data_IF_141591047043
#
_entry.id   IF_141591047043
#
_cell.length_a   1.000
_cell.length_b   1.000
_cell.length_c   1.000
_cell.angle_alpha   90.00
_cell.angle_beta   90.00
_cell.angle_gamma   90.00
#
_symmetry.space_group_name_H-M   'P 1'
#
loop_
_entity.id
_entity.type
_entity.pdbx_description
1 polymer ?
#
# COMPACT_ATOMS: atom_id res chain seq x y z
N UNK A 1 -3.80 -20.18 -13.19
CA UNK A 1 -3.98 -19.36 -11.91
C UNK A 1 -2.99 -18.12 -11.69
N UNK A 2 -3.02 -17.05 -12.10
CA UNK A 2 -1.62 -16.22 -11.95
C UNK A 2 -1.26 -16.23 -10.60
N UNK A 3 0.23 -17.14 -10.58
CA UNK A 3 0.76 -16.42 -9.36
C UNK A 3 1.48 -15.19 -9.49
N UNK A 4 0.75 -14.42 -8.27
CA UNK A 4 1.77 -12.73 -7.96
C UNK A 4 2.70 -13.64 -7.36
N UNK A 5 4.03 -13.40 -7.36
CA UNK A 5 5.00 -13.31 -6.38
C UNK A 5 4.88 -12.33 -5.32
N UNK A 6 4.15 -12.47 -3.62
CA UNK A 6 3.65 -12.49 -2.83
C UNK A 6 5.20 -11.66 -2.25
N UNK A 7 6.27 -10.63 -2.08
CA UNK A 7 7.35 -10.37 -1.02
C UNK A 7 6.61 -9.42 -0.16
N UNK A 8 6.99 -9.62 1.34
CA UNK A 8 7.40 -9.49 2.41
C UNK A 8 8.31 -8.39 2.82
N UNK A 9 8.31 -7.22 2.48
CA UNK A 9 9.14 -6.27 2.82
C UNK A 9 8.99 -5.23 4.19
N UNK A 10 9.85 -5.16 5.13
CA UNK A 10 9.89 -4.67 6.57
C UNK A 10 10.72 -2.94 6.80
N UNK A 11 10.72 -2.12 5.03
CA UNK A 11 11.06 -1.22 5.07
C UNK A 11 11.39 -0.78 3.25
N UNK A 12 10.64 0.46 2.91
CA UNK A 12 10.55 1.21 2.17
C UNK A 12 12.04 0.90 1.20
N UNK A 13 12.95 0.91 1.43
CA UNK A 13 14.75 0.93 0.89
C UNK A 13 14.43 -0.38 0.18
N UNK A 14 13.90 -1.54 0.59
CA UNK A 14 13.93 -2.64 -0.06
C UNK A 14 13.11 -2.78 -1.33
N UNK A 15 12.14 -2.25 -1.74
CA UNK A 15 11.36 -1.63 -2.56
C UNK A 15 11.78 -1.69 -3.74
N UNK A 16 11.71 -3.15 -4.79
CA UNK A 16 12.44 -2.87 -5.59
C UNK A 16 11.83 -1.97 -7.20
N UNK A 17 10.81 -2.75 -7.29
CA UNK A 17 9.69 -1.58 -8.66
C UNK A 17 8.10 -1.03 -7.67
N UNK A 18 8.44 0.23 -7.94
CA UNK A 18 7.71 1.28 -7.00
C UNK A 18 6.15 1.23 -7.63
N UNK A 19 6.20 0.96 -9.15
CA UNK A 19 4.80 0.46 -9.60
C UNK A 19 4.01 -0.93 -9.36
N UNK A 20 4.37 -1.74 -8.97
CA UNK A 20 4.21 -3.12 -8.58
C UNK A 20 3.96 -3.15 -6.91
N UNK A 21 4.25 -2.32 -5.90
CA UNK A 21 4.27 -2.05 -4.91
C UNK A 21 3.07 -1.52 -4.16
N UNK A 22 2.24 -2.16 -2.98
CA UNK A 22 1.56 -1.62 -2.36
C UNK A 22 1.83 -1.54 -1.20
N UNK A 23 2.03 -0.29 -0.34
CA UNK A 23 2.09 0.43 0.91
C UNK A 23 1.27 0.33 1.63
N UNK A 24 0.96 -0.55 2.93
CA UNK A 24 -0.44 -0.47 3.85
C UNK A 24 0.16 0.05 5.20
N UNK A 25 0.05 1.15 5.61
CA UNK A 25 0.15 2.39 6.66
C UNK A 25 -1.09 2.02 7.79
N UNK A 26 -0.34 2.47 8.83
CA UNK A 26 -1.38 2.76 9.95
C UNK A 26 -0.95 4.31 10.47
N UNK A 27 -1.63 4.91 10.97
CA UNK A 27 -2.07 6.68 11.86
C UNK A 27 -0.70 6.59 12.11
N UNK A 28 0.32 5.89 12.89
CA UNK A 28 1.55 5.92 13.56
C UNK A 28 2.56 5.88 12.70
N UNK A 29 2.17 5.32 11.67
CA UNK A 29 3.36 5.07 10.34
C UNK A 29 3.24 6.14 9.20
N UNK A 30 2.88 7.80 9.89
CA UNK A 30 2.68 8.68 9.21
C UNK A 30 3.82 8.75 8.05
N UNK A 31 4.42 9.09 9.02
CA UNK A 31 6.32 9.87 8.28
C UNK A 31 6.48 8.67 7.49
N UNK A 32 6.71 7.26 7.15
CA UNK A 32 7.07 6.48 6.46
C UNK A 32 5.66 6.26 5.43
N UNK A 33 4.24 6.96 5.50
CA UNK A 33 3.36 6.34 4.58
C UNK A 33 3.48 8.23 3.61
N UNK A 34 3.90 8.81 3.95
CA UNK A 34 4.15 9.74 3.43
C UNK A 34 5.34 10.11 2.43
N UNK A 35 6.26 9.38 2.98
CA UNK A 35 8.02 8.77 2.43
C UNK A 35 7.46 8.32 1.07
N UNK A 36 6.47 6.98 1.21
CA UNK A 36 5.98 5.83 0.23
C UNK A 36 4.96 6.63 -0.92
N UNK A 37 4.46 7.59 -0.56
CA UNK A 37 3.85 8.65 -1.76
C UNK A 37 3.94 9.30 -2.36
N UNK A 38 5.47 10.08 -1.58
CA UNK A 38 6.48 10.69 -2.50
C UNK A 38 7.27 10.23 -3.59
N UNK A 39 7.66 8.51 -2.94
CA UNK A 39 8.31 7.88 -4.18
C UNK A 39 7.22 7.01 -5.06
N UNK A 40 5.89 7.48 -5.32
CA UNK A 40 5.45 7.20 -5.83
C UNK A 40 4.46 5.71 -5.83
N UNK A 41 4.80 5.21 -4.52
CA UNK A 41 4.36 3.79 -4.87
C UNK A 41 2.56 3.98 -3.64
N UNK A 42 1.93 3.18 -4.74
CA UNK A 42 0.20 2.72 -3.81
C UNK A 42 0.22 2.72 -2.49
N UNK A 43 -0.11 3.86 -1.57
CA UNK A 43 -0.44 3.98 -0.46
C UNK A 43 -1.41 3.70 0.20
N UNK A 44 -1.92 2.78 1.04
CA UNK A 44 -3.12 3.13 1.44
C UNK A 44 -3.18 2.51 3.24
N UNK A 45 -4.60 2.33 3.68
CA UNK A 45 -5.10 2.00 4.89
C UNK A 45 -5.10 0.83 5.25
N UNK A 46 -4.57 0.26 6.38
CA UNK A 46 -5.66 -0.82 6.50
C UNK A 46 -6.62 -0.96 6.52
N UNK A 47 -7.46 -0.21 7.22
CA UNK A 47 -9.01 -0.52 6.55
C UNK A 47 -9.15 -0.55 4.96
N UNK A 48 -8.46 -0.25 4.52
CA UNK A 48 -8.58 -0.57 2.66
C UNK A 48 -8.55 -1.87 2.58
N UNK A 49 -7.32 -2.21 2.95
CA UNK A 49 -6.24 -3.74 2.77
C UNK A 49 -7.66 -4.73 3.39
N UNK A 50 -8.44 -4.37 4.16
CA UNK A 50 -9.51 -5.29 4.90
C UNK A 50 -10.41 -5.43 4.08
N UNK A 51 -10.84 -4.19 3.93
CA UNK A 51 -12.07 -4.48 2.47
C UNK A 51 -11.97 -5.22 1.53
N UNK A 52 -10.56 -5.22 0.90
CA UNK A 52 -10.23 -5.92 -0.05
C UNK A 52 -10.32 -7.26 -0.08
N UNK A 53 -9.98 -7.92 0.88
CA UNK A 53 -10.03 -9.35 1.65
C UNK A 53 -11.33 -9.19 1.65
N UNK A 54 -12.40 -8.71 2.69
CA UNK A 54 -13.60 -8.88 2.42
C UNK A 54 -14.19 -9.11 0.92
N UNK A 55 -13.84 -8.27 0.13
CA UNK A 55 -15.04 -8.32 -0.84
C UNK A 55 -14.29 -9.08 -1.80
N UNK A 56 -12.85 -9.39 -2.00
CA UNK A 56 -11.90 -10.11 -2.84
C UNK A 56 -11.75 -9.57 -4.01
N UNK A 57 -11.96 -7.83 -3.88
CA UNK A 57 -11.20 -7.17 -5.10
C UNK A 57 -10.51 -5.93 -4.35
N UNK A 58 -9.49 -5.71 -5.54
CA UNK A 58 -8.58 -4.99 -5.49
C UNK A 58 -8.79 -3.57 -5.46
N UNK A 59 -8.81 -2.94 -4.89
CA UNK A 59 -9.64 -1.54 -5.28
C UNK A 59 -8.80 -0.34 -5.01
N UNK A 60 -8.30 -0.45 -6.44
CA UNK A 60 -7.20 0.56 -6.67
C UNK A 60 -7.34 2.29 -7.17
N UNK A 61 -9.10 2.41 -7.36
CA UNK A 61 -9.64 3.34 -7.47
C UNK A 61 -9.99 4.14 -5.93
N UNK A 62 -9.08 3.55 -4.62
CA UNK A 62 -9.85 4.40 -3.03
C UNK A 62 -9.03 5.73 -3.33
N UNK A 63 -8.94 6.27 -2.30
CA UNK A 63 -8.44 7.30 -1.93
C UNK A 63 -7.20 6.53 -1.14
N UNK A 64 -5.79 7.24 -1.31
CA UNK A 64 -4.65 7.05 -0.83
C UNK A 64 -4.63 7.61 0.41
N UNK A 65 -3.83 7.28 1.48
CA UNK A 65 -3.61 7.37 2.95
C UNK A 65 -3.21 9.48 3.22
N UNK A 66 -2.58 9.48 1.87
CA UNK A 66 -2.37 10.76 2.34
C UNK A 66 -3.40 11.84 1.84
N UNK A 67 -4.23 11.31 1.08
CA UNK A 67 -5.47 11.97 0.21
C UNK A 67 -6.94 12.01 1.18
N UNK A 68 -6.67 11.16 2.73
CA UNK A 68 -7.33 11.43 3.89
C UNK A 68 -7.33 11.68 4.80
N UNK A 69 -5.93 12.69 4.80
CA UNK A 69 -5.79 13.58 6.01
C UNK A 69 -6.41 14.69 6.13
#
# INVERSE_FOLDING_TARGET
MCKWPSEVICGLDQVKDESKTIFIACEEDMDEALSAVKKGIWTFSSDWFMNCVMKQVLDLGAPQFAESL
#
